data_IF_481091333223
#
_entry.id   IF_481091333223
#
_cell.length_a   1.000
_cell.length_b   1.000
_cell.length_c   1.000
_cell.angle_alpha   90.00
_cell.angle_beta   90.00
_cell.angle_gamma   90.00
#
_symmetry.space_group_name_H-M   'P 1'
#
loop_
_entity.id
_entity.type
_entity.pdbx_description
1 polymer ?
#
# COMPACT_ATOMS: atom_id res chain seq x y z
N UNK A 1 -0.76 4.05 3.06
CA UNK A 1 -0.54 3.44 4.09
C UNK A 1 1.23 3.05 4.34
N UNK A 2 1.37 2.80 5.78
CA UNK A 2 2.84 2.37 6.23
C UNK A 2 2.25 0.40 6.40
N UNK A 3 2.83 -0.15 6.29
CA UNK A 3 2.24 -1.87 6.43
C UNK A 3 3.73 -2.36 6.59
N UNK A 4 3.76 -3.17 7.26
CA UNK A 4 4.61 -4.46 6.88
C UNK A 4 4.41 -5.67 6.32
N UNK A 5 5.15 -6.29 5.96
CA UNK A 5 4.55 -7.75 4.85
C UNK A 5 4.73 -8.62 5.90
N UNK A 6 4.06 -9.55 6.13
CA UNK A 6 3.84 -10.80 6.91
C UNK A 6 4.39 -11.82 6.41
N UNK A 7 3.24 -12.26 5.05
CA UNK A 7 3.46 -13.51 4.28
C UNK A 7 3.06 -12.85 2.70
N UNK A 8 3.21 -14.30 1.92
CA UNK A 8 2.87 -13.69 0.54
C UNK A 8 2.35 -15.33 -0.08
N UNK A 9 1.13 -15.31 -0.93
CA UNK A 9 0.70 -16.44 -1.26
C UNK A 9 0.51 -16.71 -2.63
N UNK A 10 0.53 -17.36 -3.41
CA UNK A 10 -0.38 -17.35 -4.71
C UNK A 10 -1.44 -17.72 -5.08
N UNK A 11 -2.13 -16.87 -6.10
CA UNK A 11 -3.62 -17.11 -6.38
C UNK A 11 -4.05 -16.87 -7.28
N UNK A 12 -3.78 -17.71 -8.10
CA UNK A 12 -3.76 -18.01 -9.68
C UNK A 12 -2.93 -16.79 -10.59
N UNK A 13 -3.51 -16.22 -10.63
CA UNK A 13 -2.30 -14.94 -11.86
C UNK A 13 -2.36 -13.64 -10.81
N UNK A 14 -2.66 -13.68 -9.81
CA UNK A 14 -1.97 -13.10 -8.52
C UNK A 14 -1.15 -13.28 -7.30
N UNK A 15 -0.63 -12.41 -6.66
CA UNK A 15 -0.10 -12.52 -5.22
C UNK A 15 -0.82 -12.00 -4.46
N UNK A 16 -0.94 -12.64 -3.46
CA UNK A 16 -2.18 -11.90 -2.20
C UNK A 16 -0.70 -11.80 -0.67
N UNK A 17 -0.46 -10.99 -0.67
CA UNK A 17 0.14 -10.30 0.39
C UNK A 17 -0.92 -10.14 1.69
N UNK A 18 -0.33 -10.81 2.77
CA UNK A 18 -0.79 -10.30 4.44
C UNK A 18 0.32 -9.58 4.80
N UNK A 19 -0.49 -8.31 5.09
CA UNK A 19 0.01 -7.51 5.61
C UNK A 19 -0.59 -6.35 6.63
N UNK A 20 0.62 -5.93 7.38
CA UNK A 20 0.23 -5.47 8.85
C UNK A 20 0.50 -4.07 8.77
N UNK A 21 -0.93 -3.04 8.33
CA UNK A 21 -0.98 -1.95 8.35
C UNK A 21 -1.19 -0.93 10.24
N UNK A 22 0.34 -0.42 9.92
CA UNK A 22 0.54 0.59 11.11
C UNK A 22 -0.13 1.85 10.98
N UNK A 23 0.41 2.20 9.87
CA UNK A 23 -0.42 3.60 9.70
C UNK A 23 -1.14 4.23 8.04
N UNK A 24 -2.33 4.52 8.65
CA UNK A 24 -3.25 5.03 7.61
C UNK A 24 -3.11 6.65 7.22
N UNK A 25 -2.33 7.12 5.93
CA UNK A 25 -1.77 8.59 5.92
C UNK A 25 -3.15 9.43 5.31
N UNK A 26 -4.02 7.97 4.22
CA UNK A 26 -4.55 9.28 4.07
C UNK A 26 -6.01 7.99 3.18
N UNK A 27 -6.66 7.80 3.36
CA UNK A 27 -7.99 7.12 3.46
C UNK A 27 -8.86 7.56 2.21
N UNK A 28 -8.92 6.65 0.81
CA UNK A 28 -9.84 7.22 -0.31
C UNK A 28 -11.22 6.30 -0.21
N UNK A 29 -11.53 5.96 -1.35
CA UNK A 29 -12.08 4.88 -1.19
C UNK A 29 -12.66 3.58 -0.86
N UNK A 30 -11.61 3.15 -1.43
CA UNK A 30 -11.32 1.96 -0.41
C UNK A 30 -11.32 1.96 1.35
N UNK A 31 -11.67 0.95 1.65
CA UNK A 31 -11.86 0.63 3.12
C UNK A 31 -10.95 0.52 4.11
N UNK A 32 -9.57 1.27 4.02
CA UNK A 32 -8.22 0.61 4.89
C UNK A 32 -8.33 1.25 6.06
N UNK A 33 -7.75 0.30 7.01
CA UNK A 33 -8.08 0.84 8.59
C UNK A 33 -6.22 -0.19 8.99
N UNK A 34 -6.39 0.45 10.22
CA UNK A 34 -4.91 -0.12 10.90
C UNK A 34 -5.34 -1.99 10.94
N UNK A 35 -4.44 -2.76 11.16
CA UNK A 35 -4.09 -4.25 11.46
C UNK A 35 -3.59 -5.07 10.58
N UNK A 36 -4.29 -6.13 10.38
CA UNK A 36 -3.95 -7.11 9.57
C UNK A 36 -5.04 -6.76 7.99
N UNK A 37 -4.67 -6.61 6.94
CA UNK A 37 -4.92 -6.33 5.89
C UNK A 37 -4.32 -7.62 4.58
N UNK A 38 -5.25 -7.42 3.40
CA UNK A 38 -4.17 -7.92 2.04
C UNK A 38 -3.66 -6.80 1.04
N UNK A 39 -2.76 -6.92 0.70
CA UNK A 39 -2.46 -6.35 -0.81
C UNK A 39 -1.94 -7.40 -1.83
N UNK A 40 -2.77 -7.04 -2.88
CA UNK A 40 -2.78 -7.70 -4.16
C UNK A 40 -2.21 -7.15 -5.28
N UNK A 41 -1.17 -7.70 -5.78
CA UNK A 41 -0.64 -7.65 -6.95
C UNK A 41 -0.48 -8.72 -7.97
N UNK A 42 -0.50 -8.03 -9.31
CA UNK A 42 -0.60 -9.31 -10.34
C UNK A 42 0.78 -10.14 -10.39
N UNK A 43 0.62 -11.07 -11.03
CA UNK A 43 1.81 -11.65 -11.34
C UNK A 43 2.97 -10.74 -12.51
N UNK A 44 1.56 -10.73 -13.23
CA UNK A 44 2.73 -9.85 -14.19
C UNK A 44 3.00 -8.25 -13.74
N UNK A 45 2.61 -7.61 -12.95
CA UNK A 45 3.22 -6.20 -12.05
C UNK A 45 4.36 -7.25 -11.67
N UNK A 46 4.42 -8.01 -10.66
CA UNK A 46 5.84 -8.78 -10.17
C UNK A 46 6.75 -9.03 -10.84
N UNK A 47 6.42 -9.31 -12.17
CA UNK A 47 7.57 -9.80 -13.18
C UNK A 47 8.96 -8.81 -14.01
N UNK A 48 8.26 -7.53 -13.73
CA UNK A 48 8.72 -6.38 -14.05
C UNK A 48 9.83 -6.07 -13.17
N UNK A 49 9.99 -6.61 -11.60
CA UNK A 49 10.41 -7.12 -10.74
C UNK A 49 10.48 -5.25 -9.53
N UNK A 50 9.86 -4.64 -10.62
CA UNK A 50 9.56 -3.46 -9.48
C UNK A 50 8.34 -3.36 -8.86
N UNK A 51 8.01 -3.22 -7.52
CA UNK A 51 8.98 -3.14 -6.80
C UNK A 51 8.90 -4.72 -6.20
N UNK A 52 10.17 -5.24 -5.62
CA UNK A 52 10.84 -6.27 -5.11
C UNK A 52 10.16 -6.15 -3.52
N UNK A 53 8.39 -6.60 -3.21
CA UNK A 53 7.90 -7.03 -2.02
C UNK A 53 8.59 -8.17 -1.29
N UNK A 54 9.30 -7.65 -0.34
CA UNK A 54 9.53 -8.64 0.46
C UNK A 54 9.07 -8.96 2.09
N UNK A 55 9.62 -10.24 2.51
CA UNK A 55 8.26 -10.80 3.81
C UNK A 55 9.36 -9.59 4.80
N UNK A 56 8.69 -9.35 6.53
CA UNK A 56 9.24 -9.12 7.00
C UNK A 56 9.92 -7.29 7.12
N UNK A 57 9.77 -6.82 5.96
CA UNK A 57 10.02 -5.30 5.60
C UNK A 57 8.56 -4.68 5.44
N UNK A 58 9.07 -3.42 5.91
CA UNK A 58 7.83 -2.36 5.72
C UNK A 58 7.91 -1.51 4.91
N UNK A 59 7.01 -1.27 4.00
CA UNK A 59 6.87 -0.06 3.27
C UNK A 59 5.74 0.98 3.31
N UNK A 60 6.26 2.04 2.57
CA UNK A 60 4.99 3.11 2.16
C UNK A 60 4.45 2.59 0.81
N UNK A 61 3.11 2.28 1.23
CA UNK A 61 2.42 1.92 -0.15
C UNK A 61 1.08 3.25 -0.59
N UNK A 62 1.46 3.82 -1.35
CA UNK A 62 0.59 4.53 -2.13
C UNK A 62 -0.04 3.62 -3.41
N UNK A 63 -1.20 3.34 -3.46
CA UNK A 63 -2.00 2.66 -4.40
C UNK A 63 -3.09 3.88 -4.65
N UNK A 64 -3.98 3.39 -5.82
CA UNK A 64 -5.06 4.34 -6.63
C UNK A 64 -6.09 3.22 -6.04
N UNK A 65 -6.99 4.43 -5.96
CA UNK A 65 -8.32 3.37 -5.20
C UNK A 65 -8.49 1.91 -6.51
N UNK A 66 -8.49 0.94 -6.36
CA UNK A 66 -9.42 0.29 -6.95
C UNK A 66 -10.15 -1.03 -6.18
N UNK A 67 -11.49 -0.62 -5.68
CA UNK A 67 -11.91 -1.81 -5.01
C UNK A 67 -12.88 -2.76 -6.37
N UNK A 68 -11.87 -3.92 -6.19
CA UNK A 68 -12.11 -4.88 -6.62
C UNK A 68 -13.72 -5.80 -5.23
N UNK A 69 -14.66 -6.24 -6.04
CA UNK A 69 -15.51 -6.94 -5.00
C UNK A 69 -15.33 -8.17 -4.57
N UNK A 70 -14.31 -8.80 -5.32
CA UNK A 70 -13.82 -10.38 -5.47
C UNK A 70 -12.56 -10.66 -4.42
N UNK A 71 -11.57 -9.13 -4.17
CA UNK A 71 -10.48 -9.15 -3.45
C UNK A 71 -10.19 -8.22 -2.46
N UNK A 72 -11.04 -8.54 -0.95
CA UNK A 72 -11.06 -7.36 -0.49
C UNK A 72 -9.44 -7.04 0.44
N UNK A 73 -9.05 -5.38 -0.13
CA UNK A 73 -7.50 -5.15 0.41
C UNK A 73 -7.43 -4.05 -0.20
N UNK A 74 -6.01 -3.94 -0.55
CA UNK A 74 -5.40 -2.92 -1.83
C UNK A 74 -5.03 -3.45 -2.85
N UNK A 75 -5.02 -3.25 -3.45
CA UNK A 75 -4.18 -3.51 -5.03
C UNK A 75 -2.95 -3.02 -5.24
N UNK A 76 -2.03 -3.50 -5.72
CA UNK A 76 -0.72 -2.76 -6.09
C UNK A 76 -1.10 -2.63 -7.87
N UNK A 77 -0.64 -2.07 -8.75
CA UNK A 77 -0.40 -2.28 -9.71
C UNK A 77 0.86 -1.05 -10.41
N UNK A 78 0.69 -1.26 -11.80
CA UNK A 78 1.60 -0.03 -12.53
C UNK A 78 1.66 1.91 -11.90
N UNK A 79 0.30 1.60 -11.27
CA UNK A 79 0.65 3.04 -10.85
C UNK A 79 0.27 3.35 -9.10
N UNK A 80 0.97 2.16 -8.95
CA UNK A 80 1.18 2.45 -7.97
C UNK A 80 2.17 2.76 -6.98
N UNK A 81 2.48 3.13 -5.76
CA UNK A 81 4.15 3.33 -5.41
C UNK A 81 4.01 2.39 -3.89
N UNK A 82 5.33 1.23 -4.25
CA UNK A 82 5.32 0.77 -3.10
C UNK A 82 6.73 0.74 -2.44
N UNK A 83 7.26 1.55 -2.10
CA UNK A 83 8.46 1.66 -1.71
C UNK A 83 9.13 1.81 -0.35
N UNK A 84 10.45 1.23 0.00
CA UNK A 84 10.78 0.72 1.62
C UNK A 84 10.85 1.68 2.45
N UNK A 85 10.24 1.44 3.43
CA UNK A 85 10.00 2.23 4.62
C UNK A 85 11.24 2.78 5.14
N UNK A 86 11.56 4.74 5.46
CA UNK A 86 12.82 5.44 6.06
C UNK A 86 11.51 6.01 7.08
N UNK A 87 12.84 6.13 8.41
CA UNK A 87 12.02 6.64 9.57
C UNK A 87 11.65 8.08 9.34
N UNK A 88 12.61 8.69 8.81
CA UNK A 88 12.45 9.91 8.23
C UNK A 88 11.45 10.59 7.21
N UNK A 89 10.34 9.68 6.71
CA UNK A 89 9.18 9.54 5.90
C UNK A 89 8.50 9.71 7.24
N UNK A 90 8.27 9.40 8.35
CA UNK A 90 7.17 9.19 9.31
C UNK A 90 6.86 11.16 9.23
N UNK A 91 7.80 12.25 9.48
CA UNK A 91 7.14 13.44 9.63
C UNK A 91 7.39 13.89 8.15
N UNK A 92 7.40 13.59 7.07
CA UNK A 92 7.31 14.33 6.09
C UNK A 92 6.16 13.71 5.74
N UNK A 93 5.32 12.13 5.71
CA UNK A 93 4.20 12.17 5.87
C UNK A 93 3.25 12.79 6.26
N UNK A 94 3.56 12.72 7.97
CA UNK A 94 2.64 13.70 8.98
C UNK A 94 2.45 15.11 8.21
N UNK A 95 3.64 15.89 7.73
CA UNK A 95 3.98 17.19 6.78
C UNK A 95 2.53 17.35 5.86
N UNK A 96 2.40 16.27 4.51
CA UNK A 96 1.52 16.20 3.79
C UNK A 96 0.24 16.44 4.32
N UNK A 97 -0.13 15.41 5.47
CA UNK A 97 -1.30 15.33 6.04
C UNK A 97 -1.97 16.49 6.59
N UNK A 98 -1.03 17.23 7.16
CA UNK A 98 -1.72 18.48 7.66
C UNK A 98 -1.69 18.97 6.21
N UNK A 99 -1.18 19.29 5.16
CA UNK A 99 -1.75 20.30 4.09
C UNK A 99 -2.25 20.11 3.54
N UNK A 100 -3.00 18.78 3.07
CA UNK A 100 -3.77 17.99 2.56
C UNK A 100 -4.92 18.42 3.67
N UNK A 101 -5.58 18.33 4.94
CA UNK A 101 -6.36 18.98 6.47
C UNK A 101 -6.99 20.15 5.86
N UNK A 102 -5.64 21.38 5.53
CA UNK A 102 -5.83 22.20 5.44
C UNK A 102 -5.97 22.79 3.92
N UNK A 103 -6.53 21.98 3.00
CA UNK A 103 -6.85 22.32 1.50
C UNK A 103 -5.62 22.57 0.49
N UNK A 104 -4.73 22.58 1.27
CA UNK A 104 -2.91 23.16 0.47
C UNK A 104 -3.09 21.92 -0.87
N UNK A 105 -3.80 21.36 -0.84
CA UNK A 105 -3.18 20.40 -2.30
C UNK A 105 -3.67 20.88 -3.55
N UNK A 106 -3.13 21.00 -4.40
CA UNK A 106 -3.36 21.39 -5.99
C UNK A 106 -3.85 20.09 -6.53
N UNK A 107 -5.28 20.38 -6.93
CA UNK A 107 -5.76 19.10 -7.59
C UNK A 107 -4.75 18.75 -9.46
#
# INVERSE_FOLDING_TARGET
VQASVLSREAVGNWIKFTIHVMQVFKQGSAKVHRGTQFLWVSVTDLACKCPKIKVKQTYLILSKDSRQPERPGLTADERSIVIEWKDDWARRMRRYQRRQRKGKCKN
#
